data_IF_127258267792
#
_entry.id   IF_127258267792
#
_cell.length_a   1.000
_cell.length_b   1.000
_cell.length_c   1.000
_cell.angle_alpha   90.00
_cell.angle_beta   90.00
_cell.angle_gamma   90.00
#
_symmetry.space_group_name_H-M   'P 1'
#
loop_
_entity.id
_entity.type
_entity.pdbx_description
1 polymer ?
#
# COMPACT_ATOMS: atom_id res chain seq x y z
N UNK A 1 63.65 44.56 22.23
CA UNK A 1 63.57 45.79 23.42
C UNK A 1 62.37 45.10 23.73
N UNK A 2 61.97 45.24 25.08
CA UNK A 2 60.95 44.65 26.34
C UNK A 2 59.80 44.46 26.29
N UNK A 3 59.30 43.69 26.36
CA UNK A 3 58.05 43.01 27.45
C UNK A 3 56.62 44.12 26.88
N UNK A 4 55.64 42.83 27.19
CA UNK A 4 54.45 43.05 27.78
C UNK A 4 53.28 42.43 27.22
N UNK A 5 52.83 40.84 28.59
CA UNK A 5 51.67 40.39 28.61
C UNK A 5 50.63 40.87 28.40
N UNK A 6 49.77 40.15 28.23
CA UNK A 6 48.12 40.47 28.37
C UNK A 6 47.21 38.89 29.04
N UNK A 7 47.79 38.72 30.17
CA UNK A 7 46.65 37.03 30.50
C UNK A 7 45.23 37.27 29.97
N UNK A 8 44.86 36.57 29.49
CA UNK A 8 42.90 36.44 29.80
C UNK A 8 42.35 36.35 30.68
N UNK A 9 41.79 37.27 30.63
CA UNK A 9 40.83 37.73 32.09
C UNK A 9 39.64 36.89 31.83
N UNK A 10 39.23 35.81 32.76
CA UNK A 10 38.36 34.99 33.19
C UNK A 10 36.87 36.13 33.16
N UNK A 11 36.23 35.62 32.20
CA UNK A 11 34.70 36.00 32.49
C UNK A 11 33.83 35.43 33.77
N UNK A 12 32.93 36.45 34.72
CA UNK A 12 32.91 35.59 35.50
C UNK A 12 31.82 34.60 35.57
N UNK A 13 31.63 33.17 36.76
CA UNK A 13 31.15 32.33 36.46
C UNK A 13 29.70 32.35 36.97
N UNK A 14 28.86 32.50 35.87
CA UNK A 14 27.35 32.47 36.42
C UNK A 14 26.93 31.05 36.48
N UNK A 15 27.10 31.26 38.00
CA UNK A 15 26.74 29.95 38.82
C UNK A 15 25.33 29.31 38.63
N UNK A 16 24.53 30.68 38.38
CA UNK A 16 23.02 30.45 38.05
C UNK A 16 22.52 30.00 36.38
N UNK A 17 23.41 30.22 35.59
CA UNK A 17 23.06 29.59 34.15
C UNK A 17 23.55 27.97 34.52
N UNK A 18 24.87 27.24 35.09
CA UNK A 18 24.40 26.17 34.94
C UNK A 18 23.57 25.58 35.91
N UNK A 19 23.34 25.96 37.18
CA UNK A 19 22.01 25.24 38.07
C UNK A 19 20.53 25.57 37.04
N UNK A 20 20.28 26.47 36.38
CA UNK A 20 19.17 26.60 35.43
C UNK A 20 18.90 25.56 34.63
N UNK A 21 20.10 25.40 34.20
CA UNK A 21 20.23 24.34 32.83
C UNK A 21 20.53 23.18 32.98
N UNK A 22 20.70 22.65 34.31
CA UNK A 22 20.54 21.04 34.84
C UNK A 22 19.32 21.16 35.76
N UNK A 23 18.47 22.18 36.17
CA UNK A 23 17.10 21.99 36.25
C UNK A 23 16.30 21.41 35.04
N UNK A 24 16.77 22.33 33.93
CA UNK A 24 15.80 22.09 32.78
C UNK A 24 15.87 20.76 32.45
N UNK A 25 17.64 20.51 32.22
CA UNK A 25 17.59 19.16 31.65
C UNK A 25 17.32 17.97 32.89
N UNK A 26 16.93 17.92 34.07
CA UNK A 26 16.40 17.23 35.18
C UNK A 26 14.86 17.50 34.70
N UNK A 27 14.31 18.17 34.36
CA UNK A 27 12.75 18.53 34.34
C UNK A 27 12.63 17.78 33.02
N UNK A 28 13.59 18.06 31.73
CA UNK A 28 13.27 17.17 30.53
C UNK A 28 13.59 15.74 30.99
N UNK A 29 14.20 15.39 31.59
CA UNK A 29 14.23 13.86 32.04
C UNK A 29 13.36 13.55 32.69
N UNK A 30 12.67 14.09 33.88
CA UNK A 30 11.05 13.89 34.49
C UNK A 30 10.18 14.21 33.42
N UNK A 31 9.94 14.70 32.70
CA UNK A 31 9.60 14.87 31.41
C UNK A 31 9.16 13.46 30.39
N UNK A 32 10.41 13.03 30.41
CA UNK A 32 10.32 11.98 28.90
C UNK A 32 10.37 10.69 30.01
N UNK A 33 10.45 10.90 31.33
CA UNK A 33 10.38 9.80 32.15
C UNK A 33 8.69 9.46 32.97
N UNK A 34 8.26 10.94 32.66
CA UNK A 34 6.42 10.44 32.75
C UNK A 34 5.98 10.45 31.51
N UNK A 35 6.18 9.98 30.32
CA UNK A 35 5.62 8.87 29.22
C UNK A 35 6.76 7.86 29.33
N UNK A 36 7.00 7.22 30.23
CA UNK A 36 7.42 6.01 30.02
C UNK A 36 6.34 5.72 30.90
N UNK A 37 5.19 5.04 30.07
CA UNK A 37 3.85 4.53 30.58
C UNK A 37 4.05 3.45 31.06
N UNK A 38 4.74 3.10 32.31
CA UNK A 38 5.04 1.67 33.36
C UNK A 38 4.51 0.38 32.27
N UNK A 39 4.99 -0.67 32.08
CA UNK A 39 5.15 -1.95 31.72
C UNK A 39 3.41 -2.37 31.93
N UNK A 40 3.49 -1.93 33.22
CA UNK A 40 1.98 -1.67 33.87
C UNK A 40 1.27 -1.37 33.38
N UNK A 41 0.61 -0.01 32.46
CA UNK A 41 0.10 0.78 32.58
C UNK A 41 0.18 -0.05 30.76
N UNK A 42 0.37 0.12 30.00
CA UNK A 42 0.50 -0.14 29.02
C UNK A 42 -0.15 -2.08 29.04
N UNK A 43 0.13 -2.69 29.60
CA UNK A 43 -0.28 -4.12 29.92
C UNK A 43 -1.79 -3.49 30.67
N UNK A 44 -2.22 -2.59 31.93
CA UNK A 44 -3.41 -2.37 31.97
C UNK A 44 -4.49 -1.56 31.30
N UNK A 45 -4.05 -0.80 30.04
CA UNK A 45 -4.87 -0.59 28.97
C UNK A 45 -4.59 -1.95 28.10
N UNK A 46 -4.14 -2.84 27.65
CA UNK A 46 -4.45 -3.83 26.93
C UNK A 46 -5.84 -4.86 27.73
N UNK A 47 -5.32 -4.88 29.11
CA UNK A 47 -6.27 -5.82 29.84
C UNK A 47 -7.58 -5.06 29.74
N UNK A 48 -7.65 -3.93 30.42
CA UNK A 48 -8.79 -2.91 30.12
C UNK A 48 -9.46 -3.24 28.98
N UNK A 49 -8.84 -3.15 27.97
CA UNK A 49 -9.57 -3.13 26.76
C UNK A 49 -10.01 -5.09 26.00
N UNK A 50 -9.49 -5.93 26.87
CA UNK A 50 -9.75 -7.35 27.06
C UNK A 50 -11.24 -7.50 27.95
N UNK A 51 -11.10 -6.62 29.22
CA UNK A 51 -11.98 -6.62 30.15
C UNK A 51 -13.32 -6.50 29.32
N UNK A 52 -12.95 -5.45 28.48
CA UNK A 52 -14.25 -4.43 28.09
C UNK A 52 -14.48 -5.08 26.64
N UNK A 53 -13.63 -5.85 25.73
CA UNK A 53 -14.60 -6.58 24.78
C UNK A 53 -14.85 -7.78 25.60
N UNK A 54 -14.40 -8.32 26.73
CA UNK A 54 -14.99 -9.73 27.07
C UNK A 54 -16.38 -9.21 27.70
N UNK A 55 -16.40 -8.11 28.42
CA UNK A 55 -17.66 -7.34 28.57
C UNK A 55 -19.03 -7.35 27.40
N UNK A 56 -18.32 -6.59 26.63
CA UNK A 56 -18.85 -6.15 25.32
C UNK A 56 -19.85 -7.39 24.84
N UNK A 57 -18.64 -8.92 24.84
CA UNK A 57 -18.93 -9.92 24.30
C UNK A 57 -20.12 -10.47 25.14
N UNK A 58 -20.16 -10.44 26.53
CA UNK A 58 -21.00 -11.18 27.30
C UNK A 58 -22.56 -10.20 27.49
N UNK A 59 -23.03 -8.40 27.05
CA UNK A 59 -23.64 -8.06 27.16
C UNK A 59 -24.20 -8.44 25.52
N UNK A 60 -23.50 -8.50 24.55
CA UNK A 60 -23.80 -8.48 23.26
C UNK A 60 -24.79 -10.07 23.00
N UNK A 61 -24.16 -11.31 24.00
CA UNK A 61 -24.41 -12.63 23.90
C UNK A 61 -25.97 -12.47 24.88
N UNK A 62 -25.57 -11.51 25.62
CA UNK A 62 -27.27 -11.52 26.68
C UNK A 62 -28.46 -10.75 25.81
N UNK A 63 -27.69 -9.66 25.02
CA UNK A 63 -29.21 -9.15 24.26
C UNK A 63 -29.47 -10.23 23.16
N UNK A 64 -28.53 -10.94 22.54
CA UNK A 64 -28.67 -12.22 21.36
C UNK A 64 -29.34 -13.16 21.96
N UNK A 65 -29.10 -13.66 23.16
CA UNK A 65 -29.58 -14.50 24.05
C UNK A 65 -30.98 -14.53 24.63
N UNK A 66 -31.31 -12.89 25.24
CA UNK A 66 -32.81 -12.73 24.98
C UNK A 66 -33.42 -12.04 24.03
N UNK A 67 -33.57 -13.54 23.55
CA UNK A 67 -34.57 -12.85 21.76
C UNK A 67 -35.51 -12.05 21.70
N UNK A 68 -35.42 -10.86 21.63
CA UNK A 68 -36.51 -9.77 21.03
C UNK A 68 -35.60 -8.68 20.30
N UNK A 69 -35.13 -9.22 19.20
CA UNK A 69 -34.70 -8.01 18.19
C UNK A 69 -35.15 -8.79 16.97
N UNK A 70 -35.98 -8.41 16.22
CA UNK A 70 -36.36 -8.84 14.75
C UNK A 70 -34.80 -8.84 13.48
N UNK A 71 -33.74 -9.86 14.09
CA UNK A 71 -32.83 -10.22 13.10
C UNK A 71 -33.49 -10.47 11.33
N UNK A 72 -33.51 -9.28 10.85
CA UNK A 72 -33.79 -9.42 9.53
C UNK A 72 -33.01 -10.50 8.65
N UNK A 73 -33.52 -11.52 8.18
CA UNK A 73 -33.36 -12.82 7.09
C UNK A 73 -32.20 -12.41 6.78
N UNK A 74 -31.87 -11.06 5.53
CA UNK A 74 -30.44 -10.50 4.90
C UNK A 74 -29.25 -10.63 6.26
N UNK A 75 -29.24 -10.03 7.15
CA UNK A 75 -28.50 -10.18 8.30
C UNK A 75 -27.76 -11.42 8.69
N UNK A 76 -28.77 -12.62 8.98
CA UNK A 76 -28.24 -13.73 9.48
C UNK A 76 -27.61 -14.54 7.73
N UNK A 77 -28.49 -13.95 6.75
CA UNK A 77 -27.86 -14.43 5.52
C UNK A 77 -26.10 -14.07 5.59
N UNK A 78 -25.93 -12.72 5.91
CA UNK A 78 -24.51 -12.22 5.91
C UNK A 78 -23.75 -12.67 6.65
N UNK A 79 -24.12 -13.22 7.84
CA UNK A 79 -23.41 -14.03 8.81
C UNK A 79 -23.05 -15.88 8.39
N UNK A 80 -23.86 -15.83 7.65
CA UNK A 80 -24.07 -17.18 7.46
C UNK A 80 -23.02 -17.46 6.35
N UNK A 81 -23.16 -16.40 5.30
CA UNK A 81 -21.79 -16.02 3.89
C UNK A 81 -20.83 -15.46 4.90
N UNK A 82 -20.52 -15.15 5.72
CA UNK A 82 -19.26 -14.85 6.49
C UNK A 82 -18.46 -15.69 7.06
N UNK A 83 -18.98 -16.72 7.66
CA UNK A 83 -18.71 -18.01 8.19
C UNK A 83 -18.80 -18.90 7.60
N UNK A 84 -19.40 -19.13 6.29
CA UNK A 84 -18.86 -20.09 5.14
C UNK A 84 -17.31 -19.49 4.57
N UNK A 85 -17.41 -18.25 4.19
CA UNK A 85 -16.19 -18.11 4.02
C UNK A 85 -15.10 -18.31 4.74
N UNK A 86 -15.03 -18.15 6.27
CA UNK A 86 -14.17 -18.37 7.32
C UNK A 86 -13.61 -19.70 7.01
N UNK A 87 -14.73 -20.48 6.86
CA UNK A 87 -14.75 -22.33 6.37
C UNK A 87 -13.68 -22.17 5.38
N UNK A 88 -14.45 -21.57 4.41
CA UNK A 88 -13.35 -21.72 3.24
C UNK A 88 -11.75 -21.54 3.35
N UNK A 89 -11.18 -20.11 4.08
CA UNK A 89 -10.39 -19.36 4.58
C UNK A 89 -9.49 -20.92 5.57
N UNK A 90 -10.33 -21.24 6.50
CA UNK A 90 -9.36 -22.14 7.18
C UNK A 90 -9.17 -23.68 6.54
N UNK A 91 -10.13 -23.90 5.31
CA UNK A 91 -9.72 -25.18 4.61
C UNK A 91 -8.41 -24.77 3.56
N UNK A 92 -8.31 -23.69 2.81
CA UNK A 92 -7.70 -23.37 2.28
C UNK A 92 -6.29 -22.96 3.01
N UNK A 93 -6.05 -22.58 4.29
CA UNK A 93 -4.66 -22.46 5.11
C UNK A 93 -4.42 -23.99 5.38
N UNK A 94 -5.19 -24.93 5.62
CA UNK A 94 -4.85 -26.29 5.56
C UNK A 94 -4.37 -26.90 4.59
N UNK A 95 -4.96 -26.65 3.66
CA UNK A 95 -4.82 -27.30 1.77
C UNK A 95 -2.87 -26.60 2.23
N UNK A 96 -3.02 -25.42 1.96
CA UNK A 96 -1.59 -24.68 2.48
C UNK A 96 -0.50 -25.17 3.33
N UNK A 97 -0.95 -25.81 4.46
CA UNK A 97 -0.14 -26.27 5.50
C UNK A 97 0.46 -27.71 4.95
N UNK A 98 -0.66 -28.20 3.94
CA UNK A 98 -0.21 -29.75 3.66
C UNK A 98 0.29 -29.54 2.07
N UNK A 99 0.11 -28.90 1.58
CA UNK A 99 1.35 -28.86 0.38
C UNK A 99 2.71 -28.14 0.87
N UNK A 100 2.85 -27.26 1.82
CA UNK A 100 4.21 -26.98 2.33
C UNK A 100 5.11 -28.44 3.10
N UNK A 101 4.03 -29.39 3.53
CA UNK A 101 5.45 -30.11 4.26
C UNK A 101 5.25 -31.03 2.97
N UNK A 102 4.25 -31.08 2.12
CA UNK A 102 4.44 -31.99 0.56
C UNK A 102 5.67 -31.46 -0.27
N UNK A 103 6.57 -30.56 0.50
CA UNK A 103 7.29 -29.75 -0.52
C UNK A 103 7.32 -28.51 -1.23
N UNK A 104 5.71 -28.37 -1.63
CA UNK A 104 5.68 -27.04 -2.22
C UNK A 104 6.53 -25.56 -1.03
N UNK A 105 7.25 -25.13 -2.08
CA UNK A 105 7.95 -23.83 -1.49
C UNK A 105 6.91 -23.15 -2.26
N UNK A 106 6.55 -22.31 -1.40
CA UNK A 106 5.79 -21.26 -2.04
C UNK A 106 6.47 -20.15 -2.50
N UNK A 107 6.38 -19.61 -3.72
CA UNK A 107 7.46 -18.47 -3.79
C UNK A 107 7.39 -17.33 -3.03
N UNK A 108 6.63 -17.30 -2.01
CA UNK A 108 7.01 -16.06 -0.74
C UNK A 108 7.74 -16.59 0.03
N UNK A 109 7.42 -17.70 0.76
CA UNK A 109 8.28 -18.17 1.96
C UNK A 109 9.90 -17.46 2.01
N UNK A 110 9.83 -16.38 2.63
CA UNK A 110 10.75 -15.79 2.93
C UNK A 110 11.67 -17.16 4.36
N UNK A 111 12.32 -17.79 3.41
CA UNK A 111 13.23 -18.50 4.41
C UNK A 111 14.79 -18.57 4.08
N UNK A 112 14.95 -17.51 4.83
CA UNK A 112 16.81 -17.12 4.49
C UNK A 112 17.39 -17.91 5.06
N UNK A 113 17.83 -18.88 3.51
CA UNK A 113 19.28 -19.55 3.95
C UNK A 113 19.45 -19.15 2.09
N UNK A 114 21.23 -18.77 2.28
CA UNK A 114 21.62 -18.53 1.27
C UNK A 114 21.93 -18.79 0.20
N UNK A 115 22.72 -18.63 -1.14
CA UNK A 115 23.15 -19.06 -1.99
C UNK A 115 21.97 -19.36 -3.22
N UNK A 116 21.11 -18.08 -3.48
CA UNK A 116 20.67 -17.73 -4.76
C UNK A 116 20.28 -15.97 -4.98
N UNK A 117 20.67 -15.43 -5.94
CA UNK A 117 20.29 -14.26 -6.13
C UNK A 117 18.87 -13.77 -5.35
N UNK A 118 18.66 -13.67 -4.37
CA UNK A 118 17.47 -13.54 -3.49
C UNK A 118 16.79 -12.10 -4.08
N UNK A 119 15.34 -12.24 -5.28
CA UNK A 119 14.91 -11.14 -5.79
C UNK A 119 15.14 -10.14 -4.82
N UNK A 120 15.83 -8.75 -4.49
CA UNK A 120 15.38 -8.02 -4.08
C UNK A 120 14.78 -7.51 -3.22
N UNK A 121 13.39 -8.03 -2.86
CA UNK A 121 11.84 -7.29 -2.25
C UNK A 121 12.22 -5.53 -2.66
N UNK A 122 11.27 -5.87 -3.41
CA UNK A 122 11.01 -4.41 -4.24
C UNK A 122 10.30 -3.37 -2.92
N UNK A 123 10.31 -2.38 -2.65
CA UNK A 123 9.55 -1.71 -2.10
C UNK A 123 7.92 -1.10 -2.89
N UNK A 124 8.02 -1.00 -4.32
CA UNK A 124 6.77 -0.90 -5.08
C UNK A 124 6.99 -1.24 -6.61
N UNK A 125 5.72 -1.78 -6.91
CA UNK A 125 5.39 -2.34 -7.90
C UNK A 125 3.86 -1.06 -8.83
N UNK A 126 4.48 -0.30 -9.73
CA UNK A 126 3.65 0.40 -9.81
C UNK A 126 3.23 0.73 -11.40
N UNK A 127 1.85 0.07 -11.46
CA UNK A 127 1.30 -0.55 -12.76
C UNK A 127 0.30 1.24 -13.22
N UNK A 128 1.01 1.62 -14.17
CA UNK A 128 0.29 2.62 -15.29
C UNK A 128 -1.10 2.44 -16.18
N UNK A 129 -1.88 2.66 -15.67
CA UNK A 129 -3.03 2.34 -16.38
C UNK A 129 -2.85 3.45 -18.02
N UNK A 130 -3.14 2.69 -19.17
CA UNK A 130 -2.83 3.63 -20.56
C UNK A 130 -3.49 2.70 -21.34
N UNK A 131 -4.32 3.59 -22.90
CA UNK A 131 -4.92 2.69 -23.74
C UNK A 131 -4.36 3.56 -25.11
N UNK A 132 -4.79 2.43 -26.47
CA UNK A 132 -4.57 2.81 -27.54
C UNK A 132 -4.77 4.50 -27.93
N UNK A 133 -3.81 4.90 -28.53
CA UNK A 133 -3.96 6.39 -28.76
C UNK A 133 -3.65 7.50 -27.76
N UNK A 134 -3.46 6.87 -26.12
CA UNK A 134 -2.09 8.00 -25.25
C UNK A 134 -0.85 8.12 -25.38
N UNK A 135 -0.14 7.94 -26.12
CA UNK A 135 0.93 7.91 -26.60
C UNK A 135 1.60 9.32 -26.35
N UNK A 136 1.21 10.25 -26.54
CA UNK A 136 1.43 12.07 -25.82
C UNK A 136 1.21 11.69 -24.36
N UNK A 137 0.43 11.48 -24.06
CA UNK A 137 0.27 10.72 -22.02
C UNK A 137 1.13 10.20 -21.77
N UNK A 138 2.16 9.23 -22.24
CA UNK A 138 3.02 7.98 -21.89
C UNK A 138 4.34 9.03 -22.29
N UNK A 139 4.11 9.60 -23.45
CA UNK A 139 5.39 10.43 -23.18
C UNK A 139 5.73 11.64 -22.24
N UNK A 140 4.66 12.06 -22.01
CA UNK A 140 4.32 12.91 -20.90
C UNK A 140 5.16 12.67 -19.56
N UNK A 141 4.88 11.44 -19.26
CA UNK A 141 4.79 10.87 -18.20
C UNK A 141 6.27 10.03 -18.07
N UNK A 142 6.95 9.49 -19.02
CA UNK A 142 8.31 9.36 -19.55
C UNK A 142 9.46 10.51 -19.08
N UNK A 143 8.94 11.71 -19.58
CA UNK A 143 9.99 13.05 -19.61
C UNK A 143 9.74 14.15 -17.93
N UNK A 144 8.70 13.05 -17.33
CA UNK A 144 8.27 13.97 -15.78
C UNK A 144 8.64 13.02 -14.96
N UNK A 145 8.48 11.83 -14.48
CA UNK A 145 8.57 11.43 -13.33
C UNK A 145 9.09 9.89 -13.42
N UNK A 146 9.57 9.03 -14.44
CA UNK A 146 9.84 8.01 -14.74
C UNK A 146 11.00 7.94 -15.25
N UNK A 147 11.41 8.25 -16.12
CA UNK A 147 12.92 9.12 -16.66
C UNK A 147 13.18 10.12 -17.22
N UNK A 148 13.87 10.67 -17.18
CA UNK A 148 14.46 12.25 -17.84
C UNK A 148 15.26 11.82 -18.83
N UNK A 149 15.20 11.76 -19.93
CA UNK A 149 15.80 11.72 -21.25
C UNK A 149 17.03 10.77 -21.52
N UNK A 150 16.99 10.31 -22.73
CA UNK A 150 18.38 9.76 -23.63
C UNK A 150 18.98 8.10 -22.95
N UNK A 151 18.56 7.96 -21.66
CA UNK A 151 18.85 6.61 -21.06
C UNK A 151 18.09 6.15 -20.25
N UNK A 152 16.99 6.58 -20.63
CA UNK A 152 15.21 5.68 -20.20
C UNK A 152 15.63 4.52 -19.78
N UNK A 153 16.27 3.60 -20.09
CA UNK A 153 16.94 2.19 -19.37
C UNK A 153 17.86 2.50 -18.11
N UNK A 154 18.77 3.33 -18.08
CA UNK A 154 19.20 3.08 -16.66
C UNK A 154 18.56 4.13 -16.10
N UNK A 155 18.06 5.11 -16.56
CA UNK A 155 17.01 5.56 -15.22
C UNK A 155 16.06 4.88 -14.44
N UNK A 156 15.35 3.49 -15.48
CA UNK A 156 14.59 2.76 -14.72
C UNK A 156 15.28 1.48 -14.31
N UNK A 157 16.70 1.31 -14.52
CA UNK A 157 17.35 0.46 -13.51
C UNK A 157 17.91 0.45 -12.32
N UNK A 158 18.08 2.23 -12.16
CA UNK A 158 18.18 2.88 -11.23
C UNK A 158 17.09 3.21 -10.36
N UNK A 159 15.77 3.29 -10.43
CA UNK A 159 14.74 3.64 -10.02
C UNK A 159 14.54 2.04 -9.56
N UNK A 160 15.23 1.18 -10.09
CA UNK A 160 14.63 0.10 -9.24
C UNK A 160 15.94 -0.83 -8.19
N UNK A 161 17.30 -0.05 -8.58
CA UNK A 161 18.35 -1.01 -8.03
C UNK A 161 18.44 0.02 -6.39
N UNK A 162 18.16 1.28 -6.89
CA UNK A 162 18.53 2.22 -5.85
C UNK A 162 16.93 2.33 -4.83
N UNK A 163 15.90 2.49 -5.26
CA UNK A 163 14.54 2.50 -4.66
C UNK A 163 13.77 1.81 -4.69
N UNK A 164 14.38 0.43 -5.40
CA UNK A 164 13.52 -0.27 -5.02
C UNK A 164 11.82 -0.34 -5.95
N UNK A 165 11.81 0.59 -6.86
CA UNK A 165 10.61 0.73 -7.30
C UNK A 165 10.91 0.79 -8.89
N UNK A 166 9.26 -0.47 -9.17
CA UNK A 166 9.21 -1.01 -10.72
C UNK A 166 8.63 -0.23 -10.97
N UNK A 167 8.14 0.80 -12.46
CA UNK A 167 6.97 1.72 -12.74
C UNK A 167 6.41 1.22 -14.19
N UNK A 168 5.43 0.60 -14.72
CA UNK A 168 5.28 0.23 -15.93
C UNK A 168 4.50 0.60 -16.42
N UNK A 169 3.86 0.79 -17.57
CA UNK A 169 2.93 1.02 -18.42
C UNK A 169 2.11 -0.24 -18.59
N UNK A 170 0.69 -0.73 -18.35
CA UNK A 170 0.05 -1.41 -18.25
C UNK A 170 -1.14 -1.20 -19.69
N UNK A 171 -1.30 -2.14 -20.54
CA UNK A 171 -2.37 -2.28 -21.37
C UNK A 171 -2.58 -3.86 -21.70
N UNK A 172 -3.81 -3.73 -22.65
CA UNK A 172 -4.57 -4.88 -23.36
C UNK A 172 -3.68 -4.91 -24.66
N UNK A 173 -4.84 -5.92 -25.14
CA UNK A 173 -4.20 -5.74 -26.94
C UNK A 173 -5.56 -5.17 -27.41
N UNK A 174 -6.15 -4.81 -28.76
CA UNK A 174 -7.10 -4.44 -29.49
C UNK A 174 -7.82 -5.60 -29.24
N UNK A 175 -9.40 -5.59 -29.91
CA UNK A 175 -10.23 -6.67 -30.08
C UNK A 175 -10.08 -7.59 -31.21
N UNK A 176 -9.28 -6.87 -31.98
CA UNK A 176 -8.66 -7.21 -33.55
C UNK A 176 -6.60 -7.25 -33.65
N UNK A 177 -6.24 -8.77 -32.75
CA UNK A 177 -5.07 -8.77 -33.12
C UNK A 177 -4.59 -8.23 -33.92
N UNK A 178 -3.13 -7.62 -33.42
CA UNK A 178 -2.06 -7.29 -34.94
C UNK A 178 -2.66 -6.56 -35.85
N UNK A 179 -3.66 -5.87 -35.29
CA UNK A 179 -4.03 -4.36 -35.98
C UNK A 179 -3.02 -3.69 -35.88
N UNK A 180 -3.37 -2.09 -36.28
CA UNK A 180 -2.52 -1.12 -36.27
C UNK A 180 -2.09 -0.77 -34.72
N UNK A 181 -3.29 -0.76 -34.26
CA UNK A 181 -2.94 -0.10 -32.52
C UNK A 181 -2.13 -1.01 -31.96
N UNK A 182 -2.60 -2.15 -31.81
CA UNK A 182 -1.57 -3.65 -31.23
C UNK A 182 -0.03 -3.06 -31.65
N UNK A 183 0.50 -3.11 -33.03
CA UNK A 183 1.66 -2.93 -33.68
C UNK A 183 2.15 -1.50 -33.35
N UNK A 184 1.64 -0.36 -32.91
CA UNK A 184 2.06 0.66 -32.49
C UNK A 184 2.52 0.50 -31.01
N UNK A 185 1.63 -0.27 -30.32
CA UNK A 185 2.44 -0.66 -28.81
C UNK A 185 3.27 -1.30 -28.68
N UNK A 186 3.45 -2.92 -29.94
CA UNK A 186 4.49 -3.36 -30.01
C UNK A 186 5.87 -2.80 -30.59
N UNK A 187 5.74 -1.88 -31.04
CA UNK A 187 6.57 -0.90 -31.78
C UNK A 187 7.27 0.13 -30.77
N UNK A 188 6.86 0.41 -30.12
CA UNK A 188 7.00 1.60 -28.55
C UNK A 188 7.31 0.66 -27.90
N UNK A 189 6.86 -0.69 -27.14
CA UNK A 189 7.51 -1.63 -26.46
C UNK A 189 8.77 -2.18 -26.62
N UNK A 190 9.06 -2.71 -28.18
CA UNK A 190 10.23 -2.50 -28.69
C UNK A 190 11.35 -1.33 -28.07
N UNK A 191 10.94 -0.34 -28.24
CA UNK A 191 11.92 1.01 -28.05
C UNK A 191 12.43 1.05 -26.86
N UNK A 192 11.05 0.79 -25.61
CA UNK A 192 10.91 1.74 -24.44
C UNK A 192 10.96 0.55 -23.23
N UNK A 193 11.13 -0.64 -23.54
CA UNK A 193 11.03 -1.80 -22.90
C UNK A 193 10.36 -1.47 -21.62
N UNK A 194 9.02 -0.90 -21.72
CA UNK A 194 8.76 -0.38 -20.58
C UNK A 194 6.76 -0.24 -20.17
N UNK A 195 6.61 -1.53 -21.09
CA UNK A 195 5.29 -1.77 -21.07
C UNK A 195 5.16 -2.93 -20.35
N UNK A 196 3.81 -3.49 -19.62
CA UNK A 196 3.05 -4.68 -19.28
C UNK A 196 2.05 -5.19 -20.03
N UNK A 197 1.96 -6.21 -21.31
CA UNK A 197 1.18 -6.13 -21.80
C UNK A 197 0.12 -7.45 -21.73
N UNK A 198 -0.89 -7.01 -21.57
CA UNK A 198 -1.64 -8.11 -21.08
C UNK A 198 -2.72 -8.90 -21.84
N UNK A 199 -1.89 -10.03 -22.48
CA UNK A 199 -2.40 -10.43 -23.99
C UNK A 199 -3.77 -11.18 -23.91
N UNK A 200 -4.62 -11.35 -22.51
CA UNK A 200 -5.79 -11.95 -22.30
C UNK A 200 -6.45 -11.30 -21.97
N UNK A 201 -6.06 -9.61 -22.25
CA UNK A 201 -7.05 -8.23 -21.73
C UNK A 201 -7.70 -7.92 -23.33
N UNK A 202 -8.73 -7.32 -23.53
CA UNK A 202 -9.09 -6.42 -24.89
C UNK A 202 -9.00 -5.02 -23.46
N UNK A 203 -8.67 -4.10 -24.55
CA UNK A 203 -9.09 -2.75 -24.18
C UNK A 203 -10.19 -2.59 -24.11
N UNK A 204 -11.32 -2.14 -23.24
CA UNK A 204 -12.56 -1.81 -23.40
C UNK A 204 -12.81 -0.70 -22.28
N UNK A 205 -13.60 0.15 -22.22
CA UNK A 205 -14.16 1.45 -21.44
C UNK A 205 -14.34 0.48 -20.07
N UNK A 206 -15.27 -0.41 -20.09
CA UNK A 206 -15.73 -1.40 -19.28
C UNK A 206 -14.85 -2.24 -18.62
N UNK A 207 -13.86 -2.46 -19.32
CA UNK A 207 -13.11 -3.61 -18.49
C UNK A 207 -11.62 -3.17 -17.66
N UNK A 208 -11.81 -1.76 -17.32
CA UNK A 208 -11.15 -1.49 -16.27
C UNK A 208 -10.80 -2.29 -15.61
N UNK A 209 -11.60 -2.44 -14.26
CA UNK A 209 -11.60 -3.58 -13.72
C UNK A 209 -11.35 -4.55 -13.97
N UNK A 210 -11.56 -5.20 -14.68
CA UNK A 210 -10.00 -6.55 -14.82
C UNK A 210 -9.15 -6.08 -15.62
N UNK A 211 -8.69 -5.26 -16.21
CA UNK A 211 -7.88 -4.73 -16.30
C UNK A 211 -7.01 -4.66 -14.83
N UNK A 212 -6.99 -3.96 -14.03
CA UNK A 212 -6.84 -3.84 -12.80
C UNK A 212 -5.99 -5.08 -12.32
N UNK A 213 -7.23 -5.93 -12.13
CA UNK A 213 -7.10 -7.54 -11.80
C UNK A 213 -5.87 -8.06 -11.91
N UNK A 214 -5.81 -8.06 -13.86
CA UNK A 214 -4.97 -8.84 -14.13
C UNK A 214 -3.85 -7.85 -14.41
N UNK A 215 -3.15 -6.98 -13.74
CA UNK A 215 -2.23 -6.05 -13.77
C UNK A 215 -1.85 -6.50 -12.37
N UNK A 216 -2.60 -6.70 -11.05
CA UNK A 216 -2.47 -7.05 -9.74
C UNK A 216 -1.64 -8.42 -9.67
N UNK A 217 -2.31 -9.42 -10.27
CA UNK A 217 -2.00 -10.78 -10.44
C UNK A 217 -0.73 -10.87 -11.17
N UNK A 218 -0.66 -10.25 -12.45
CA UNK A 218 0.79 -10.54 -13.20
C UNK A 218 1.79 -9.81 -11.96
N UNK A 219 1.88 -8.70 -11.75
CA UNK A 219 2.63 -7.98 -10.64
C UNK A 219 3.41 -8.53 -9.55
N UNK A 220 2.11 -9.25 -8.90
CA UNK A 220 2.44 -10.14 -7.87
C UNK A 220 3.36 -11.68 -8.33
N UNK A 221 2.86 -12.14 -8.89
CA UNK A 221 3.67 -13.21 -9.81
C UNK A 221 5.10 -12.91 -10.58
N UNK A 222 5.26 -11.81 -10.43
CA UNK A 222 6.63 -11.29 -11.76
C UNK A 222 7.28 -10.57 -10.70
N UNK A 223 7.00 -10.03 -9.36
CA UNK A 223 7.90 -9.19 -8.44
C UNK A 223 7.73 -9.13 -7.19
N UNK A 224 8.49 -9.57 -6.49
CA UNK A 224 8.31 -9.82 -5.37
C UNK A 224 8.50 -8.47 -4.07
N UNK A 225 7.01 -7.92 -4.07
CA UNK A 225 7.24 -6.36 -3.85
C UNK A 225 6.36 -6.03 -2.55
N UNK A 226 6.92 -5.15 -1.57
CA UNK A 226 5.86 -4.55 -0.25
C UNK A 226 4.99 -4.18 -0.61
N UNK A 227 4.57 -3.79 -1.99
CA UNK A 227 3.61 -3.00 -2.32
C UNK A 227 3.06 -2.97 -3.68
N UNK A 228 1.78 -2.84 -4.16
CA UNK A 228 1.69 -2.76 -5.54
C UNK A 228 0.67 -1.68 -5.67
N UNK A 229 0.79 -0.60 -6.74
CA UNK A 229 -0.01 0.29 -6.53
C UNK A 229 -0.32 0.15 -8.16
N UNK A 230 -1.64 0.75 -8.94
CA UNK A 230 -2.32 1.48 -9.80
C UNK A 230 -2.38 2.62 -9.85
N UNK A 231 -2.15 3.42 -10.87
CA UNK A 231 -2.06 4.93 -10.95
C UNK A 231 -2.78 5.27 -12.50
N UNK A 232 -3.36 6.14 -13.01
CA UNK A 232 -3.66 6.34 -14.39
C UNK A 232 -2.43 7.08 -14.76
N UNK A 233 -2.52 7.36 -16.43
CA UNK A 233 -1.55 8.07 -17.31
C UNK A 233 -1.47 9.76 -16.92
N UNK A 234 -2.69 10.21 -16.49
CA UNK A 234 -2.62 11.82 -16.29
C UNK A 234 -2.21 12.04 -14.95
N UNK A 235 -1.79 11.16 -14.35
CA UNK A 235 -1.16 11.18 -12.73
C UNK A 235 0.13 11.65 -12.64
N UNK A 236 0.62 12.65 -11.85
CA UNK A 236 2.28 13.38 -11.64
C UNK A 236 2.71 12.38 -10.17
N UNK A 237 3.65 11.95 -9.85
CA UNK A 237 4.03 11.02 -8.65
C UNK A 237 5.38 11.62 -8.28
N UNK A 238 5.70 11.68 -7.26
CA UNK A 238 6.70 12.15 -6.91
C UNK A 238 7.53 10.74 -5.83
N UNK A 239 7.86 10.64 -6.66
CA UNK A 239 8.80 9.32 -6.14
C UNK A 239 8.88 9.12 -4.86
N UNK A 240 9.83 9.89 -4.35
CA UNK A 240 10.77 10.18 -3.41
C UNK A 240 9.60 10.01 -1.89
N UNK A 241 8.95 11.14 -2.53
CA UNK A 241 7.84 11.20 -1.78
C UNK A 241 6.82 10.06 -0.94
N UNK A 242 6.34 9.26 -2.09
CA UNK A 242 5.59 7.66 -1.90
C UNK A 242 6.64 6.81 -1.72
N UNK A 243 7.89 6.82 -1.43
CA UNK A 243 8.96 5.92 -0.96
C UNK A 243 9.09 6.24 0.31
N UNK A 244 8.79 7.58 1.17
CA UNK A 244 8.75 7.75 1.83
C UNK A 244 7.35 7.31 2.84
N UNK A 245 6.59 7.39 2.57
CA UNK A 245 5.35 7.35 2.67
C UNK A 245 4.85 5.66 2.57
N UNK A 246 5.40 5.25 1.72
CA UNK A 246 5.02 3.63 1.96
C UNK A 246 6.24 2.89 2.99
N UNK A 247 7.37 3.46 2.99
CA UNK A 247 8.47 2.81 4.04
C UNK A 247 7.79 3.06 5.11
N UNK A 248 6.94 4.06 6.12
CA UNK A 248 6.43 4.47 7.37
C UNK A 248 5.31 3.58 7.48
N UNK A 249 4.55 2.98 6.26
CA UNK A 249 3.64 1.58 6.35
C UNK A 249 4.25 0.37 6.28
N UNK A 250 5.23 -0.01 6.21
CA UNK A 250 5.57 -1.50 6.13
C UNK A 250 5.44 -2.05 7.34
N UNK A 251 5.22 -1.85 8.42
CA UNK A 251 5.27 -2.49 9.59
C UNK A 251 3.17 -2.81 9.86
N UNK A 252 2.68 -2.07 9.00
CA UNK A 252 1.31 -2.51 8.84
C UNK A 252 0.70 -3.79 7.89
N UNK A 253 0.15 -4.62 8.43
CA UNK A 253 -0.28 -5.71 7.83
C UNK A 253 -1.18 -5.23 6.79
N UNK A 254 -1.65 -6.03 5.59
CA UNK A 254 -2.40 -5.83 4.21
C UNK A 254 -3.11 -3.91 4.68
N UNK A 255 -2.07 -3.15 4.52
CA UNK A 255 -2.62 -1.78 4.23
C UNK A 255 -3.11 -1.78 2.73
N UNK A 256 -4.11 -0.73 2.26
CA UNK A 256 -4.88 -0.25 1.82
C UNK A 256 -4.75 1.31 1.67
N UNK A 257 -3.89 1.99 0.44
CA UNK A 257 -3.88 3.31 0.95
C UNK A 257 -4.12 4.10 -0.75
N UNK A 258 -5.02 4.83 -0.44
CA UNK A 258 -5.49 5.72 -1.25
C UNK A 258 -6.89 6.76 -1.03
N UNK A 259 -6.94 7.77 -1.66
CA UNK A 259 -8.31 8.90 -1.74
C UNK A 259 -9.30 8.00 -1.72
N UNK A 260 -9.93 6.93 -0.65
CA UNK A 260 -11.08 6.54 -0.53
C UNK A 260 -12.05 7.24 -0.40
N UNK A 261 -13.39 7.14 -1.40
CA UNK A 261 -14.47 8.04 -1.10
C UNK A 261 -15.47 7.57 0.22
N UNK A 262 -16.22 8.31 0.46
CA UNK A 262 -17.27 8.02 1.59
C UNK A 262 -18.23 8.39 1.06
N UNK A 263 -19.46 8.02 1.63
CA UNK A 263 -20.80 8.28 1.27
C UNK A 263 -21.57 7.24 -0.11
N UNK A 264 -22.80 8.05 -0.46
CA UNK A 264 -23.47 7.35 -1.46
C UNK A 264 -23.48 7.09 -2.86
N UNK A 265 -23.21 6.18 -3.05
CA UNK A 265 -23.11 5.63 -4.79
C UNK A 265 -24.63 5.90 -5.25
N UNK A 266 -23.90 7.87 -6.31
CA UNK A 266 -24.82 8.04 -6.98
C UNK A 266 -25.66 7.21 -8.05
N UNK A 267 -26.57 6.71 -8.09
CA UNK A 267 -27.38 5.57 -8.96
C UNK A 267 -28.34 6.62 -9.94
N UNK A 268 -28.77 7.89 -10.11
CA UNK A 268 -28.97 8.83 -10.99
C UNK A 268 -28.24 9.28 -12.04
N UNK A 269 -29.18 9.13 -13.58
CA UNK A 269 -28.06 9.31 -14.62
C UNK A 269 -27.95 10.74 -14.59
N UNK A 270 -28.81 11.70 -13.85
CA UNK A 270 -29.37 12.98 -13.77
C UNK A 270 -27.63 14.07 -13.27
N UNK A 271 -27.68 12.87 -11.85
CA UNK A 271 -26.22 13.72 -10.96
C UNK A 271 -24.58 13.91 -11.41
N UNK A 272 -24.11 14.53 -11.12
CA UNK A 272 -22.03 14.86 -11.69
C UNK A 272 -21.85 13.20 -11.50
N UNK A 273 -22.09 13.05 -10.57
CA UNK A 273 -21.25 11.98 -10.17
C UNK A 273 -21.76 10.71 -10.15
N UNK A 274 -23.11 10.43 -11.10
CA UNK A 274 -23.83 9.29 -11.58
C UNK A 274 -22.46 7.79 -11.50
N UNK A 275 -22.66 6.48 -11.04
CA UNK A 275 -21.53 5.79 -11.07
C UNK A 275 -22.78 4.61 -11.82
N UNK A 276 -22.39 4.50 -13.36
CA UNK A 276 -22.52 3.35 -14.43
C UNK A 276 -22.86 2.11 -13.29
N UNK A 277 -22.04 1.45 -12.56
CA UNK A 277 -21.67 0.39 -12.36
C UNK A 277 -22.52 0.19 -10.62
N UNK A 278 -23.43 1.28 -10.47
CA UNK A 278 -23.90 1.75 -8.71
C UNK A 278 -24.45 0.39 -8.43
N UNK A 279 -25.05 -1.05 -8.99
CA UNK A 279 -25.49 -1.84 -9.14
C UNK A 279 -24.80 -2.85 -8.21
N UNK A 280 -23.84 -2.64 -8.84
CA UNK A 280 -22.52 -3.94 -7.51
C UNK A 280 -22.36 -3.48 -6.76
N UNK A 281 -22.85 -2.06 -5.86
CA UNK A 281 -22.56 -1.70 -4.71
C UNK A 281 -23.37 -2.28 -3.91
N UNK A 282 -24.53 -3.55 -4.38
CA UNK A 282 -25.65 -3.50 -3.71
C UNK A 282 -26.82 -2.94 -4.13
N UNK A 283 -27.85 -3.44 -3.78
CA UNK A 283 -29.24 -2.96 -4.00
C UNK A 283 -30.12 -1.66 -3.19
N UNK A 284 -29.33 -0.69 -3.66
CA UNK A 284 -29.83 0.75 -3.19
C UNK A 284 -31.94 1.04 -3.29
N UNK A 285 -32.58 0.05 -3.37
CA UNK A 285 -33.52 0.03 -3.62
C UNK A 285 -34.27 -0.38 -2.23
N UNK A 286 -33.98 0.42 -1.06
CA UNK A 286 -35.76 0.04 0.04
C UNK A 286 -36.38 1.28 -0.53
#
# INVERSE_FOLDING_TARGET
MQIRGSGPRPLPNSRISAVMFAMFASMASLYVAGRSVPFSVLYTTLWQDAQSRVYLIKELDRRTGQGQSAISVDETLKLVDCRQQHKKLAALEMELVVARNKGFVGQYSSETNGTNFSRKRLLVVIGIATGFERKKQRDAVRKSWLATGAVQCAAMKKLELEKGVVARFVIGRSASRGDSADREIDNENWKTNDFIILDNHVEASEEQPKKTKLFLAHAAEAWDAEFYAKINDDVYVNIDALGTMLAAHLDKPRAYIGCMKSGEVFSDKSQKWFEPEWWKFGDGKS
#
